data_IF_245214702387
#
_entry.id   IF_245214702387
#
_cell.length_a   1.000
_cell.length_b   1.000
_cell.length_c   1.000
_cell.angle_alpha   90.00
_cell.angle_beta   90.00
_cell.angle_gamma   90.00
#
_symmetry.space_group_name_H-M   'P 1'
#
loop_
_entity.id
_entity.type
_entity.pdbx_description
1 polymer ?
#
# COMPACT_ATOMS: atom_id res chain seq x y z
N UNK A 1 -31.89 14.45 -37.64
CA UNK A 1 -30.93 15.06 -36.80
C UNK A 1 -30.74 14.58 -35.47
N UNK A 2 -29.91 13.15 -35.33
CA UNK A 2 -29.97 12.50 -34.05
C UNK A 2 -28.60 12.72 -33.76
N UNK A 3 -28.20 13.24 -32.33
CA UNK A 3 -26.42 13.31 -32.26
C UNK A 3 -26.88 12.61 -30.90
N UNK A 4 -26.20 10.88 -30.85
CA UNK A 4 -26.01 9.93 -30.35
C UNK A 4 -24.67 9.89 -30.06
N UNK A 5 -24.69 10.91 -28.22
CA UNK A 5 -23.34 10.84 -28.30
C UNK A 5 -23.51 10.51 -26.56
N UNK A 6 -23.78 9.36 -26.06
CA UNK A 6 -22.65 8.57 -25.34
C UNK A 6 -21.93 8.59 -24.25
N UNK A 7 -21.73 8.39 -23.34
CA UNK A 7 -21.69 8.34 -21.65
C UNK A 7 -20.27 8.34 -21.62
N UNK A 8 -19.52 9.26 -21.76
CA UNK A 8 -18.09 9.70 -21.27
C UNK A 8 -18.01 9.74 -19.65
N UNK A 9 -18.34 8.19 -18.94
CA UNK A 9 -17.43 8.11 -17.60
C UNK A 9 -16.14 7.45 -18.10
N UNK A 10 -15.18 8.90 -17.71
CA UNK A 10 -14.06 8.80 -17.99
C UNK A 10 -13.65 8.05 -16.90
N UNK A 11 -12.78 7.40 -16.74
CA UNK A 11 -11.89 6.08 -15.54
C UNK A 11 -12.03 7.52 -14.70
N UNK A 12 -12.49 7.34 -13.13
CA UNK A 12 -11.98 7.62 -12.46
C UNK A 12 -10.59 7.37 -11.72
N UNK A 13 -10.09 8.08 -11.69
CA UNK A 13 -8.55 8.19 -11.31
C UNK A 13 -8.55 8.39 -9.65
N UNK A 14 -9.33 7.88 -8.91
CA UNK A 14 -9.00 7.23 -7.58
C UNK A 14 -7.57 6.53 -7.14
N UNK A 15 -6.49 6.53 -7.93
CA UNK A 15 -5.18 6.28 -7.61
C UNK A 15 -4.37 7.28 -7.48
N UNK A 16 -4.82 8.42 -6.48
CA UNK A 16 -4.63 9.06 -5.85
C UNK A 16 -3.57 9.00 -5.25
N UNK A 17 -1.93 8.57 -5.51
CA UNK A 17 -1.10 8.52 -4.92
C UNK A 17 -0.32 9.64 -4.81
N UNK A 18 -0.43 10.56 -3.98
CA UNK A 18 0.76 11.80 -3.99
C UNK A 18 1.90 11.40 -3.94
N UNK A 19 2.87 11.90 -5.02
CA UNK A 19 4.23 11.55 -5.02
C UNK A 19 4.53 12.66 -3.98
N UNK A 20 4.78 12.25 -2.76
CA UNK A 20 5.11 12.39 -1.54
C UNK A 20 6.71 13.09 -1.85
N UNK A 21 6.80 14.15 -2.70
CA UNK A 21 8.52 14.36 -3.15
C UNK A 21 8.54 15.44 -1.17
N UNK A 22 7.92 14.95 -0.74
CA UNK A 22 8.54 15.64 0.76
C UNK A 22 8.65 14.94 1.94
N UNK A 23 9.42 13.18 1.61
CA UNK A 23 9.57 12.04 2.27
C UNK A 23 10.90 12.76 3.16
N UNK A 24 10.90 12.72 4.30
CA UNK A 24 11.98 12.77 5.20
C UNK A 24 13.06 11.41 4.27
N UNK A 25 14.18 11.12 4.56
CA UNK A 25 15.18 10.24 4.22
C UNK A 25 13.94 9.02 4.84
N UNK A 26 14.43 7.99 3.80
CA UNK A 26 13.61 6.60 3.81
C UNK A 26 13.45 5.83 4.87
N UNK A 27 13.50 6.43 6.00
CA UNK A 27 13.84 5.31 7.57
C UNK A 27 12.05 4.93 6.85
N UNK A 28 12.92 3.73 6.81
CA UNK A 28 11.71 2.41 6.40
C UNK A 28 10.83 2.38 7.47
N UNK A 29 10.02 2.77 6.27
CA UNK A 29 8.29 2.81 7.48
C UNK A 29 8.32 1.18 8.20
N UNK A 30 8.32 1.19 9.21
CA UNK A 30 8.01 -0.40 9.85
C UNK A 30 6.99 -1.08 9.50
N UNK A 31 5.87 -0.63 8.87
CA UNK A 31 4.73 -1.03 8.44
C UNK A 31 4.81 -0.94 7.11
N UNK A 32 5.52 -0.37 6.18
CA UNK A 32 5.55 -0.94 5.29
C UNK A 32 6.58 -2.47 4.93
N UNK A 33 7.70 -2.17 5.62
CA UNK A 33 8.45 -3.69 5.81
C UNK A 33 7.39 -4.84 7.16
N UNK A 34 6.75 -4.47 7.33
CA UNK A 34 5.70 -5.34 7.57
C UNK A 34 5.11 -6.27 6.75
N UNK A 35 4.51 -5.03 5.89
CA UNK A 35 3.44 -5.58 4.60
C UNK A 35 4.27 -6.08 3.37
N UNK A 36 5.33 -5.99 3.23
CA UNK A 36 6.49 -6.81 2.66
C UNK A 36 6.86 -8.20 3.19
N UNK A 37 6.59 -8.25 4.43
CA UNK A 37 6.91 -9.46 5.23
C UNK A 37 5.56 -10.20 5.33
N UNK A 38 4.40 -9.64 5.48
CA UNK A 38 3.31 -10.49 5.29
C UNK A 38 2.70 -10.82 4.29
N UNK A 39 3.11 -10.49 3.19
CA UNK A 39 3.02 -10.92 1.69
C UNK A 39 3.67 -12.16 1.32
N UNK A 40 4.93 -11.99 1.85
CA UNK A 40 5.87 -13.15 1.26
C UNK A 40 5.43 -14.39 2.77
N UNK A 41 4.86 -13.86 3.70
CA UNK A 41 4.32 -14.73 4.68
C UNK A 41 2.76 -15.48 4.51
N UNK A 42 2.86 -16.72 4.81
CA UNK A 42 1.20 -17.33 5.07
C UNK A 42 1.16 -16.74 6.89
N UNK A 43 0.03 -16.01 6.48
CA UNK A 43 -0.89 -15.44 8.08
C UNK A 43 -1.21 -16.76 9.04
N UNK A 44 -1.32 -17.77 8.15
CA UNK A 44 -1.78 -19.14 9.31
C UNK A 44 0.04 -19.36 9.91
N UNK A 45 0.92 -19.06 9.44
CA UNK A 45 2.02 -19.74 10.26
C UNK A 45 2.17 -18.41 11.48
N UNK A 46 1.36 -18.47 12.57
CA UNK A 46 1.48 -17.62 13.35
C UNK A 46 3.08 -17.13 13.96
N UNK A 47 4.18 -18.26 14.07
CA UNK A 47 5.96 -17.95 13.91
C UNK A 47 5.99 -16.73 13.19
N UNK A 48 5.84 -17.10 11.71
CA UNK A 48 6.04 -16.21 10.59
C UNK A 48 4.97 -14.64 10.93
N UNK A 49 4.15 -14.59 11.20
CA UNK A 49 3.28 -13.34 11.70
C UNK A 49 3.88 -12.45 12.88
N UNK A 50 4.48 -13.44 14.04
CA UNK A 50 5.42 -12.75 15.23
C UNK A 50 6.29 -12.42 14.79
N UNK A 51 7.42 -12.67 14.14
CA UNK A 51 8.91 -12.06 13.28
C UNK A 51 7.91 -10.90 12.36
N UNK A 52 6.98 -10.71 11.86
CA UNK A 52 6.87 -9.87 11.05
C UNK A 52 6.57 -8.46 12.25
N UNK A 53 5.65 -8.84 13.00
CA UNK A 53 5.20 -7.61 13.64
C UNK A 53 6.15 -7.08 15.09
N UNK A 54 7.16 -7.64 15.28
CA UNK A 54 8.25 -7.84 15.66
C UNK A 54 9.29 -6.54 14.83
N UNK A 55 9.19 -6.42 13.52
CA UNK A 55 10.03 -5.37 12.41
C UNK A 55 8.78 -3.87 12.75
N UNK A 56 7.65 -4.17 13.31
CA UNK A 56 6.50 -3.07 13.20
C UNK A 56 6.72 -2.61 14.68
N UNK A 57 7.77 -3.56 15.88
CA UNK A 57 7.73 -2.58 17.31
C UNK A 57 9.13 -2.17 16.91
N UNK A 58 10.08 -2.15 16.47
CA UNK A 58 11.64 -1.89 16.75
C UNK A 58 11.58 -0.91 15.82
N UNK A 59 10.47 -0.20 15.57
CA UNK A 59 10.75 1.38 14.72
C UNK A 59 9.62 2.57 15.59
N UNK A 60 8.93 1.90 16.56
CA UNK A 60 8.04 2.66 17.50
C UNK A 60 8.39 3.83 17.85
#
# INVERSE_FOLDING_TARGET
>A
MTASHGYNTAADPLTDHPPSSAFPPADHDPVEAYFECITTCSIDDGECVTTCTEILRQHS
#
